data_IF_737700146624
#
_entry.id   IF_737700146624
#
_cell.length_a   1.000
_cell.length_b   1.000
_cell.length_c   1.000
_cell.angle_alpha   90.00
_cell.angle_beta   90.00
_cell.angle_gamma   90.00
#
_symmetry.space_group_name_H-M   'P 1'
#
loop_
_entity.id
_entity.type
_entity.pdbx_description
1 polymer ?
#
# COMPACT_ATOMS: atom_id res chain seq x y z
N UNK A 1 20.65 -22.13 -6.19
CA UNK A 1 19.55 -22.88 -6.01
C UNK A 1 18.02 -22.24 -6.96
N UNK A 2 17.48 -22.87 -7.92
CA UNK A 2 16.73 -22.24 -8.37
C UNK A 2 15.43 -21.66 -7.55
N UNK A 3 15.11 -20.86 -6.99
CA UNK A 3 14.19 -20.54 -6.27
C UNK A 3 12.68 -20.36 -6.86
N UNK A 4 12.16 -21.48 -6.47
CA UNK A 4 10.44 -21.95 -7.56
C UNK A 4 9.29 -21.23 -6.94
N UNK A 5 8.82 -20.32 -7.18
CA UNK A 5 7.00 -20.03 -6.90
C UNK A 5 6.50 -20.22 -7.62
N UNK A 6 6.53 -21.80 -8.84
CA UNK A 6 5.37 -22.15 -9.45
C UNK A 6 3.88 -22.19 -8.27
N UNK A 7 3.18 -21.95 -8.84
CA UNK A 7 1.73 -22.29 -8.42
C UNK A 7 1.23 -21.13 -6.50
N UNK A 8 2.49 -20.37 -6.50
CA UNK A 8 2.17 -19.01 -5.47
C UNK A 8 1.72 -18.09 -6.26
N UNK A 9 0.28 -17.62 -5.45
CA UNK A 9 -0.32 -15.90 -5.62
C UNK A 9 0.14 -14.97 -5.09
N UNK A 10 0.52 -13.89 -5.32
CA UNK A 10 0.96 -13.18 -4.63
C UNK A 10 0.20 -11.57 -4.76
N UNK A 11 -0.57 -11.15 -4.04
CA UNK A 11 -1.33 -10.01 -3.87
C UNK A 11 -0.43 -8.80 -4.03
N UNK A 12 -0.62 -7.81 -5.05
CA UNK A 12 0.39 -6.34 -4.55
C UNK A 12 -0.73 -5.53 -4.61
N UNK A 13 -1.11 -5.19 -2.97
CA UNK A 13 -2.15 -4.28 -2.66
C UNK A 13 -1.73 -2.52 -2.73
N UNK A 14 -2.01 -1.77 -3.75
CA UNK A 14 -1.98 -0.78 -4.32
C UNK A 14 -3.46 0.48 -4.17
N UNK A 15 -3.42 1.72 -3.79
CA UNK A 15 -4.48 2.57 -4.09
C UNK A 15 -4.42 2.95 -5.64
N UNK A 16 -5.35 3.52 -5.90
CA UNK A 16 -5.31 4.20 -7.20
C UNK A 16 -4.58 4.94 -7.90
N UNK A 17 -3.96 6.02 -7.19
CA UNK A 17 -2.68 6.46 -7.30
C UNK A 17 -2.06 6.59 -6.17
N UNK A 18 -0.61 6.80 -6.95
CA UNK A 18 0.42 7.23 -6.37
C UNK A 18 1.65 6.12 -5.19
N UNK A 19 1.40 5.18 -6.12
CA UNK A 19 2.86 4.04 -5.63
C UNK A 19 3.89 4.28 -6.87
N UNK A 20 4.97 4.26 -5.70
CA UNK A 20 6.53 4.16 -6.26
C UNK A 20 6.55 3.07 -7.68
N UNK A 21 6.30 3.42 -8.82
CA UNK A 21 6.50 2.53 -9.67
C UNK A 21 7.50 1.51 -9.84
N UNK A 22 8.58 1.59 -9.20
CA UNK A 22 9.88 0.55 -9.31
C UNK A 22 9.70 -0.28 -7.85
N UNK A 23 9.01 -0.43 -7.18
CA UNK A 23 8.68 -0.45 -5.61
C UNK A 23 7.15 -1.95 -5.81
N UNK A 24 6.63 -1.29 -7.15
CA UNK A 24 5.79 -2.30 -8.04
C UNK A 24 6.26 -2.95 -9.04
N UNK A 25 7.07 -2.89 -10.00
CA UNK A 25 7.13 -3.12 -11.04
C UNK A 25 8.70 -4.49 -10.91
N UNK A 26 9.49 -3.40 -10.11
CA UNK A 26 10.73 -4.91 -10.09
C UNK A 26 10.12 -6.11 -9.01
N UNK A 27 9.67 -5.94 -7.72
CA UNK A 27 9.19 -7.06 -6.91
C UNK A 27 7.84 -8.13 -7.74
N UNK A 28 7.40 -7.27 -8.58
CA UNK A 28 6.19 -8.07 -9.71
C UNK A 28 7.49 -9.12 -10.97
N UNK A 29 8.08 -8.27 -11.26
CA UNK A 29 9.03 -9.28 -12.12
C UNK A 29 9.87 -10.40 -11.27
N UNK A 30 10.35 -9.89 -10.46
CA UNK A 30 10.96 -10.89 -9.64
C UNK A 30 9.67 -12.22 -9.43
N UNK A 31 8.77 -11.81 -8.89
CA UNK A 31 7.86 -13.20 -8.62
C UNK A 31 7.56 -13.86 -9.55
N UNK A 32 6.97 -13.36 -10.89
CA UNK A 32 6.88 -13.59 -12.24
C UNK A 32 8.05 -14.52 -12.64
N UNK A 33 9.14 -14.03 -12.61
CA UNK A 33 10.21 -14.70 -13.09
C UNK A 33 10.67 -15.77 -11.92
N UNK A 34 10.52 -15.90 -11.22
CA UNK A 34 10.26 -16.86 -10.03
C UNK A 34 9.21 -17.65 -10.60
N UNK A 35 8.53 -18.23 -11.67
CA UNK A 35 7.26 -18.26 -11.42
C UNK A 35 6.29 -18.47 -10.98
N UNK A 36 6.00 -17.39 -9.94
CA UNK A 36 4.97 -16.95 -9.39
C UNK A 36 3.94 -16.42 -10.06
N UNK A 37 2.70 -16.05 -9.66
CA UNK A 37 1.83 -15.41 -10.18
C UNK A 37 1.40 -13.91 -9.67
N UNK A 38 1.88 -12.98 -9.54
CA UNK A 38 1.64 -11.46 -9.28
C UNK A 38 0.23 -10.85 -9.82
N UNK A 39 -0.64 -10.88 -8.80
CA UNK A 39 -1.73 -10.38 -8.95
C UNK A 39 -2.39 -8.59 -8.58
N UNK A 40 -3.04 -8.10 -9.04
CA UNK A 40 -2.88 -6.25 -8.64
C UNK A 40 -4.06 -6.19 -7.95
N UNK A 41 -3.59 -5.91 -6.97
CA UNK A 41 -5.03 -6.00 -6.29
C UNK A 41 -5.12 -3.68 -5.71
N UNK A 42 -6.86 -3.62 -6.27
CA UNK A 42 -7.02 -1.89 -5.60
C UNK A 42 -7.94 -1.98 -4.62
N UNK A 43 -8.36 -0.74 -4.46
CA UNK A 43 -9.93 -0.49 -3.82
C UNK A 43 -11.00 -0.15 -4.61
N UNK A 44 -9.89 0.53 -6.18
CA UNK A 44 -10.97 0.48 -7.05
C UNK A 44 -10.72 -0.22 -8.66
N UNK A 45 -11.91 -0.40 -9.52
CA UNK A 45 -11.34 -1.18 -10.68
C UNK A 45 -10.94 -0.15 -11.31
N UNK A 46 -10.09 -0.39 -12.69
CA UNK A 46 -9.21 0.03 -13.66
C UNK A 46 -8.16 0.60 -13.88
N UNK A 47 -7.52 1.33 -13.56
CA UNK A 47 -6.21 1.82 -14.06
C UNK A 47 -5.46 2.37 -12.63
N UNK A 48 -4.49 1.81 -11.71
CA UNK A 48 -3.65 2.44 -11.05
C UNK A 48 -2.68 3.28 -11.92
N UNK A 49 -2.55 4.78 -10.88
CA UNK A 49 -1.68 5.55 -11.86
C UNK A 49 -0.34 5.30 -10.49
N UNK A 50 0.83 4.80 -11.39
CA UNK A 50 1.94 4.85 -10.48
C UNK A 50 2.87 6.25 -10.61
N UNK A 51 4.12 6.36 -9.76
CA UNK A 51 4.88 7.25 -9.81
C UNK A 51 6.22 7.21 -9.85
N UNK A 52 7.32 7.97 -10.95
CA UNK A 52 8.61 7.97 -10.23
C UNK A 52 8.83 9.59 -9.17
N UNK A 53 8.75 9.29 -7.87
CA UNK A 53 8.49 9.74 -7.15
C UNK A 53 7.48 10.83 -7.01
N UNK A 54 7.57 12.27 -7.41
CA UNK A 54 6.32 13.05 -7.88
C UNK A 54 6.31 13.25 -9.12
N UNK A 55 6.75 12.74 -10.36
CA UNK A 55 6.31 12.73 -11.57
C UNK A 55 5.06 11.48 -12.05
N UNK A 56 4.35 11.81 -12.67
CA UNK A 56 3.12 10.35 -12.56
C UNK A 56 4.18 9.48 -14.03
N UNK A 57 4.18 8.25 -13.97
CA UNK A 57 4.80 7.48 -14.64
C UNK A 57 3.54 6.82 -15.11
N UNK A 58 3.51 4.69 -16.00
CA UNK A 58 2.93 4.49 -16.49
C UNK A 58 1.34 4.31 -15.43
N UNK A 59 0.56 3.75 -16.21
CA UNK A 59 -0.45 2.91 -15.90
C UNK A 59 -0.87 1.27 -15.78
N UNK A 60 -1.32 0.96 -14.55
CA UNK A 60 -1.23 -0.57 -14.35
C UNK A 60 -3.13 -0.96 -14.50
N UNK A 61 -3.19 -1.79 -15.26
CA UNK A 61 -4.89 -2.51 -14.75
C UNK A 61 -4.84 -2.85 -13.50
N UNK A 62 -6.13 -2.76 -12.81
CA UNK A 62 -6.58 -3.66 -11.55
C UNK A 62 -7.31 -4.89 -12.18
N UNK A 63 -6.60 -6.06 -11.57
CA UNK A 63 -6.74 -7.68 -12.03
C UNK A 63 -8.28 -7.87 -10.87
N UNK A 64 -7.69 -7.27 -9.44
CA UNK A 64 -9.12 -7.99 -8.45
C UNK A 64 -9.19 -6.07 -7.79
N UNK A 65 -10.15 -6.13 -6.93
CA UNK A 65 -10.70 -5.22 -6.29
C UNK A 65 -11.24 -5.61 -5.06
N UNK A 66 -10.48 -5.06 -3.78
CA UNK A 66 -10.78 -5.00 -2.28
C UNK A 66 -12.50 -5.32 -2.07
N UNK A 67 -13.30 -5.83 -2.56
CA UNK A 67 -14.77 -5.91 -3.03
C UNK A 67 -14.73 -7.60 -3.10
N UNK A 68 -13.51 -7.66 -4.08
CA UNK A 68 -13.95 -9.42 -4.83
C UNK A 68 -12.53 -10.00 -4.29
N UNK A 69 -11.53 -9.82 -4.48
CA UNK A 69 -10.25 -10.35 -3.72
C UNK A 69 -10.50 -11.11 -2.39
N UNK A 70 -10.45 -12.32 -1.91
CA UNK A 70 -9.86 -12.64 -0.81
C UNK A 70 -8.61 -13.19 -0.33
N UNK A 71 -8.55 -12.55 0.62
CA UNK A 71 -6.75 -12.92 1.53
C UNK A 71 -6.46 -14.20 1.33
N UNK A 72 -7.32 -15.16 1.14
CA UNK A 72 -7.43 -16.83 1.43
C UNK A 72 -6.90 -17.13 -0.33
N UNK A 73 -6.84 -16.87 -1.20
CA UNK A 73 -6.79 -17.05 -2.72
C UNK A 73 -5.41 -16.65 -2.90
N UNK A 74 -4.42 -15.59 -1.56
CA UNK A 74 -3.31 -15.35 -2.06
C UNK A 74 -1.98 -15.97 -1.03
N UNK A 75 -1.05 -16.88 -1.64
CA UNK A 75 0.33 -17.51 -0.30
C UNK A 75 0.91 -16.03 0.13
N UNK A 76 0.97 -14.92 -0.36
CA UNK A 76 1.55 -13.44 0.02
C UNK A 76 1.01 -12.49 -0.03
N UNK A 77 1.36 -11.37 0.42
CA UNK A 77 1.05 -9.68 0.42
C UNK A 77 2.60 -9.16 -0.05
N UNK A 78 2.41 -8.16 -1.11
CA UNK A 78 3.18 -7.08 -1.19
C UNK A 78 2.59 -5.75 -1.28
N UNK A 79 3.18 -4.92 -0.09
CA UNK A 79 2.72 -3.55 0.12
C UNK A 79 3.72 -2.60 -0.50
N UNK A 80 3.64 -2.11 -1.68
CA UNK A 80 5.02 -1.68 -1.99
C UNK A 80 5.02 0.50 -1.42
N UNK A 81 5.55 1.13 -1.79
CA UNK A 81 5.53 2.17 -0.92
C UNK A 81 4.78 3.25 -2.11
N UNK A 82 5.61 4.62 -2.04
CA UNK A 82 5.22 5.59 -2.72
C UNK A 82 4.27 6.41 -1.52
N UNK A 83 4.87 7.72 -1.21
CA UNK A 83 3.74 8.47 -0.01
C UNK A 83 2.41 8.28 0.31
N UNK A 84 1.86 8.63 -1.01
CA UNK A 84 0.71 8.63 -1.50
C UNK A 84 -0.07 7.18 -1.67
N UNK A 85 0.40 6.53 -1.74
CA UNK A 85 -0.06 5.06 -2.00
C UNK A 85 -0.20 4.58 -0.76
N UNK A 86 0.02 4.16 0.55
CA UNK A 86 0.00 3.08 1.90
C UNK A 86 -0.71 4.73 2.19
N UNK A 87 -0.40 6.00 2.77
CA UNK A 87 -1.12 6.83 3.06
C UNK A 87 -3.02 7.04 2.74
N UNK A 88 -2.87 6.68 2.07
CA UNK A 88 -4.57 6.70 1.35
C UNK A 88 -5.16 4.81 1.12
N UNK A 89 -4.31 3.77 1.81
CA UNK A 89 -4.71 2.76 2.34
C UNK A 89 -4.85 2.67 3.39
N UNK A 90 -4.31 3.31 4.19
CA UNK A 90 -4.49 3.37 5.87
C UNK A 90 -5.82 3.90 6.27
N UNK A 91 -6.60 4.23 5.33
CA UNK A 91 -7.93 5.51 5.46
C UNK A 91 -8.37 4.36 5.44
N UNK A 92 -8.26 3.04 4.41
CA UNK A 92 -9.45 2.50 3.87
C UNK A 92 -9.61 1.19 4.76
N UNK A 93 -10.41 0.80 5.72
CA UNK A 93 -11.03 -0.23 5.92
C UNK A 93 -10.88 -1.06 5.61
N UNK A 94 -11.25 -1.48 4.09
CA UNK A 94 -10.93 -2.74 3.83
C UNK A 94 -9.99 -3.27 3.28
N UNK A 95 -9.16 -2.29 3.14
CA UNK A 95 -7.10 -2.87 2.99
C UNK A 95 -6.60 -3.21 4.24
N UNK A 96 -7.08 -2.30 5.36
CA UNK A 96 -6.32 -2.43 6.82
C UNK A 96 -7.01 -4.13 6.72
N UNK A 97 -8.02 -4.38 6.70
CA UNK A 97 -8.79 -5.39 6.87
C UNK A 97 -7.91 -6.73 6.21
N UNK A 98 -7.80 -6.50 4.81
CA UNK A 98 -7.59 -7.33 4.26
C UNK A 98 -5.63 -7.46 4.77
N UNK A 99 -5.13 -6.70 4.79
CA UNK A 99 -3.55 -7.07 5.42
C UNK A 99 -3.52 -7.48 6.49
N UNK A 100 -4.33 -7.45 7.25
CA UNK A 100 -5.00 -8.23 9.01
C UNK A 100 -4.91 -9.51 8.46
N UNK A 101 -5.94 -10.03 7.73
CA UNK A 101 -6.10 -11.25 7.59
C UNK A 101 -4.49 -12.28 6.70
N UNK A 102 -3.73 -11.20 6.27
CA UNK A 102 -2.70 -12.08 5.97
C UNK A 102 -1.96 -12.52 7.01
N UNK A 103 -2.22 -11.26 8.31
CA UNK A 103 -1.38 -11.12 9.55
C UNK A 103 -2.10 -12.80 10.05
N UNK A 104 -3.53 -12.73 10.36
CA UNK A 104 -3.49 -13.63 11.05
C UNK A 104 -4.06 -15.36 10.73
N UNK A 105 -3.37 -15.07 9.16
CA UNK A 105 -3.45 -16.61 9.12
C UNK A 105 -1.67 -16.69 8.50
N UNK A 106 -1.32 -16.43 9.29
CA UNK A 106 0.16 -16.52 8.92
C UNK A 106 0.91 -16.59 7.87
N UNK A 107 0.55 -15.71 6.88
CA UNK A 107 0.86 -15.61 5.28
C UNK A 107 2.09 -14.85 5.49
N UNK A 108 3.06 -15.11 4.36
CA UNK A 108 4.45 -13.75 4.65
C UNK A 108 3.49 -11.98 4.13
N UNK A 109 4.01 -11.17 4.58
CA UNK A 109 3.86 -10.05 3.88
C UNK A 109 5.39 -9.22 3.43
N UNK A 110 5.38 -9.13 2.22
CA UNK A 110 6.62 -8.08 2.35
C UNK A 110 6.25 -6.37 1.71
N UNK A 111 6.97 -5.73 2.33
CA UNK A 111 6.82 -4.30 2.54
C UNK A 111 8.13 -2.98 1.97
N UNK A 112 8.03 -2.33 1.69
CA UNK A 112 9.01 -1.34 1.65
C UNK A 112 8.30 -0.01 1.49
N UNK A 113 9.49 0.86 1.91
CA UNK A 113 9.40 2.00 1.94
C UNK A 113 8.42 2.76 2.67
N UNK A 114 7.78 4.28 2.51
CA UNK A 114 6.02 3.98 2.89
C UNK A 114 4.99 3.00 2.89
N UNK A 115 4.81 1.96 2.49
CA UNK A 115 4.07 0.73 2.69
C UNK A 115 3.64 0.37 4.24
N UNK A 116 4.88 0.40 5.33
CA UNK A 116 4.49 0.19 6.34
C UNK A 116 3.30 1.02 7.20
N UNK A 117 3.03 1.54 6.68
CA UNK A 117 1.70 2.53 7.14
C UNK A 117 0.19 1.60 7.29
N UNK A 118 0.33 0.89 6.45
CA UNK A 118 -0.72 0.47 6.18
C UNK A 118 -0.68 -1.02 7.47
N UNK A 119 0.78 -1.81 7.67
CA UNK A 119 0.67 -2.45 8.56
C UNK A 119 0.61 -2.22 10.05
N UNK A 120 0.88 -0.34 10.68
CA UNK A 120 1.30 0.20 11.43
C UNK A 120 -0.69 0.28 11.99
N UNK A 121 -1.58 0.69 11.57
CA UNK A 121 -3.17 0.73 11.19
C UNK A 121 -3.78 -0.85 11.21
N UNK A 122 -2.73 -1.89 10.54
CA UNK A 122 -3.38 -3.44 10.72
C UNK A 122 -2.90 -3.72 12.31
N UNK A 123 -2.00 -2.98 13.20
CA UNK A 123 -1.40 -3.12 14.39
C UNK A 123 -0.34 -4.62 14.40
N UNK A 124 0.40 -4.60 13.20
CA UNK A 124 1.19 -5.93 12.61
C UNK A 124 2.44 -5.45 12.73
N UNK A 125 3.18 -4.59 13.56
CA UNK A 125 4.12 -4.14 13.66
C UNK A 125 4.66 -4.54 15.03
N UNK A 126 4.09 -4.82 15.92
CA UNK A 126 4.54 -4.71 17.13
C UNK A 126 5.16 -6.05 17.71
N UNK A 127 6.16 -5.05 18.66
CA UNK A 127 7.31 -6.24 19.05
C UNK A 127 8.34 -6.72 17.56
N UNK A 128 7.81 -6.84 16.57
CA UNK A 128 8.69 -6.99 15.22
C UNK A 128 10.15 -6.16 14.98
N UNK A 129 11.49 -7.11 14.38
CA UNK A 129 12.49 -6.17 13.84
C UNK A 129 11.42 -5.80 12.72
N UNK A 130 11.99 -4.54 12.31
CA UNK A 130 11.35 -4.25 10.86
C UNK A 130 12.25 -2.76 10.18
N UNK A 131 12.73 -2.76 9.16
CA UNK A 131 13.49 -1.67 9.02
C UNK A 131 12.74 -1.42 7.34
N UNK A 132 13.05 0.37 6.81
CA UNK A 132 11.66 0.87 6.41
C UNK A 132 12.06 2.47 5.40
N UNK A 133 11.54 3.25 4.88
CA UNK A 133 12.03 4.61 4.86
C UNK A 133 12.15 5.38 5.96
N UNK A 134 13.24 6.36 6.26
CA UNK A 134 13.83 6.75 7.72
C UNK A 134 12.38 7.77 8.06
N UNK A 135 11.69 8.08 7.24
CA UNK A 135 11.00 9.08 8.14
C UNK A 135 9.78 8.60 8.70
N UNK A 136 9.41 7.48 8.64
CA UNK A 136 8.30 6.68 9.65
C UNK A 136 8.80 6.00 10.55
N UNK A 137 10.36 6.30 11.12
CA UNK A 137 10.64 5.65 12.34
C UNK A 137 10.13 5.90 13.29
N UNK A 138 9.41 6.98 13.65
CA UNK A 138 8.83 7.86 14.91
C UNK A 138 7.39 6.99 14.72
N UNK A 139 6.56 6.37 13.90
CA UNK A 139 5.43 6.00 13.68
C UNK A 139 5.18 4.29 13.88
N UNK A 140 6.74 4.02 13.40
CA UNK A 140 7.07 2.38 13.86
C UNK A 140 7.20 2.20 15.13
N UNK A 141 8.07 3.21 16.15
CA UNK A 141 8.36 3.11 16.98
C UNK A 141 6.97 3.22 18.05
N UNK A 142 6.43 3.87 17.73
CA UNK A 142 5.00 4.52 18.55
C UNK A 142 4.38 3.21 18.51
N UNK A 143 4.05 2.41 17.06
CA UNK A 143 3.04 1.52 17.03
C UNK A 143 4.16 0.18 17.69
N UNK A 144 5.38 0.54 18.73
CA UNK A 144 5.78 -0.77 19.06
C UNK A 144 6.91 -1.71 18.71
N UNK A 145 7.23 -1.53 17.40
CA UNK A 145 8.36 -2.38 16.68
C UNK A 145 9.53 -1.62 17.06
N UNK A 146 10.51 -2.36 16.48
CA UNK A 146 12.14 -2.74 16.56
C UNK A 146 12.58 -2.05 15.12
N UNK A 147 12.30 -0.68 15.05
CA UNK A 147 12.84 -0.13 13.77
C UNK A 147 14.76 -0.35 13.81
N UNK A 148 15.23 -0.51 12.75
CA UNK A 148 16.72 -1.13 12.26
C UNK A 148 16.76 -0.71 10.73
N UNK A 149 18.03 0.06 10.94
CA UNK A 149 18.75 0.62 9.36
C UNK A 149 19.48 -0.47 8.86
N UNK A 150 18.93 -1.63 8.07
CA UNK A 150 19.60 -2.59 7.17
C UNK A 150 18.67 -2.54 5.56
N UNK A 151 19.40 -3.43 5.13
CA UNK A 151 18.44 -3.38 3.22
C UNK A 151 17.47 -3.51 3.26
N UNK A 152 17.28 -5.17 3.79
CA UNK A 152 16.39 -5.46 4.22
C UNK A 152 16.50 -6.69 5.26
N UNK A 153 15.30 -6.49 6.18
CA UNK A 153 14.98 -7.16 7.53
C UNK A 153 14.04 -8.41 6.70
N UNK A 154 14.22 -9.65 7.43
CA UNK A 154 13.50 -10.76 7.26
C UNK A 154 13.08 -11.21 8.76
N UNK A 155 11.86 -10.67 9.53
CA UNK A 155 11.53 -11.21 10.49
C UNK A 155 10.56 -12.17 10.96
N UNK A 156 10.69 -13.33 11.66
CA UNK A 156 10.11 -14.52 12.01
C UNK A 156 9.37 -14.42 13.41
N UNK A 157 9.99 -13.19 13.82
CA UNK A 157 9.52 -12.86 15.62
C UNK A 157 7.95 -12.62 15.30
N UNK A 158 7.16 -13.20 14.68
CA UNK A 158 5.45 -13.12 14.92
C UNK A 158 4.76 -13.68 14.67
N UNK A 159 3.43 -13.47 14.08
CA UNK A 159 2.28 -14.62 13.59
C UNK A 159 2.60 -14.93 11.95
N UNK A 160 3.71 -14.28 11.22
CA UNK A 160 3.44 -14.15 9.95
C UNK A 160 5.14 -13.61 10.18
N UNK A 161 5.96 -14.70 8.60
CA UNK A 161 6.84 -13.90 8.00
C UNK A 161 6.24 -12.46 7.49
N UNK A 162 7.83 -11.50 8.32
CA UNK A 162 7.43 -10.04 7.63
C UNK A 162 9.04 -9.43 7.02
N UNK A 163 8.86 -9.26 5.74
CA UNK A 163 10.02 -9.05 5.05
C UNK A 163 10.24 -7.43 4.84
N UNK A 164 10.82 -6.32 5.13
CA UNK A 164 11.04 -5.24 4.67
C UNK A 164 12.69 -4.77 4.18
N UNK A 165 12.14 -3.82 3.45
CA UNK A 165 13.36 -2.83 2.94
C UNK A 165 13.28 -1.47 2.87
N UNK A 166 13.75 -0.39 2.62
CA UNK A 166 14.01 0.72 2.82
C UNK A 166 13.53 1.53 1.90
N UNK A 167 13.80 1.16 0.43
CA UNK A 167 13.68 2.44 -0.78
C UNK A 167 14.29 1.70 -1.92
N UNK A 168 14.07 2.73 -2.89
CA UNK A 168 14.21 1.85 -4.05
C UNK A 168 15.84 0.93 -4.55
N UNK A 169 16.70 1.89 -3.43
CA UNK A 169 18.37 1.13 -3.83
C UNK A 169 18.30 -0.08 -3.07
N UNK A 170 16.97 -0.41 -2.38
CA UNK A 170 17.38 -1.87 -1.54
C UNK A 170 16.73 -2.80 -2.45
N UNK A 171 16.21 -2.54 -3.63
CA UNK A 171 14.99 -3.47 -4.15
C UNK A 171 15.44 -5.06 -4.82
N UNK A 172 17.14 -4.98 -4.86
CA UNK A 172 17.52 -6.13 -5.17
C UNK A 172 17.86 -7.15 -4.04
N UNK A 173 17.76 -6.54 -2.79
CA UNK A 173 17.57 -7.59 -1.66
C UNK A 173 16.39 -7.44 -1.45
N UNK A 174 15.36 -6.88 -1.11
CA UNK A 174 14.15 -7.06 -1.30
C UNK A 174 13.53 -8.26 -1.96
N UNK A 175 13.67 -8.24 -3.39
CA UNK A 175 13.34 -9.33 -4.56
C UNK A 175 13.84 -10.37 -4.50
N UNK A 176 15.12 -10.51 -4.18
CA UNK A 176 15.84 -11.61 -3.57
C UNK A 176 14.93 -12.46 -2.12
N UNK A 177 14.44 -11.12 -1.41
CA UNK A 177 14.32 -12.01 0.16
C UNK A 177 13.00 -12.69 0.25
N UNK A 178 11.55 -11.70 -0.85
CA UNK A 178 10.50 -12.24 -1.42
C UNK A 178 10.25 -13.78 -2.40
N UNK A 179 11.30 -13.94 -2.97
CA UNK A 179 11.65 -14.90 -3.74
C UNK A 179 12.26 -16.11 -2.68
N UNK A 180 12.78 -16.15 -2.00
CA UNK A 180 13.43 -16.90 -0.78
C UNK A 180 12.76 -17.37 0.23
N UNK A 181 11.59 -16.34 0.54
CA UNK A 181 11.09 -16.63 1.18
C UNK A 181 9.50 -17.09 1.04
N UNK A 182 8.95 -16.66 -0.16
CA UNK A 182 7.45 -17.02 -0.23
C UNK A 182 7.38 -18.23 -0.44
N UNK A 183 6.65 -18.94 -0.55
CA UNK A 183 6.25 -20.65 -0.81
C UNK A 183 4.83 -20.36 -0.98
N UNK A 184 3.89 -20.94 -1.53
CA UNK A 184 2.59 -21.98 -1.85
C UNK A 184 1.97 -21.97 -0.40
N UNK A 185 1.32 -21.52 0.33
CA UNK A 185 0.72 -22.11 1.20
C UNK A 185 -0.33 -23.34 1.46
N UNK A 186 0.50 -24.84 0.90
CA UNK A 186 -0.57 -25.83 1.03
C UNK A 186 -1.40 -25.96 1.49
N UNK A 187 -2.31 -26.31 1.54
CA UNK A 187 -4.17 -25.90 2.47
C UNK A 187 -3.79 -26.94 3.71
N UNK A 188 -2.79 -26.99 5.09
CA UNK A 188 -2.74 -27.81 5.67
C UNK A 188 -3.87 -28.45 6.35
N UNK A 189 -4.71 -28.32 5.76
CA UNK A 189 -6.02 -29.09 6.60
C UNK A 189 -6.71 -28.77 8.09
N UNK A 190 -5.99 -27.40 8.83
CA UNK A 190 -6.25 -26.81 9.48
C UNK A 190 -7.85 -26.01 9.49
N UNK A 191 -8.74 -26.48 9.73
CA UNK A 191 -9.89 -25.48 9.37
C UNK A 191 -9.81 -24.23 10.58
N UNK A 192 -11.02 -23.62 10.47
CA UNK A 192 -10.62 -22.19 11.02
C UNK A 192 -10.72 -22.77 12.63
N UNK A 193 -9.67 -22.34 13.20
CA UNK A 193 -8.94 -22.19 14.57
C UNK A 193 -10.45 -22.13 15.56
N UNK A 194 -11.04 -23.04 15.91
CA UNK A 194 -12.36 -22.95 17.17
C UNK A 194 -11.21 -21.82 18.52
N UNK A 195 -12.38 -20.88 18.92
CA UNK A 195 -12.49 -20.17 19.63
C UNK A 195 -11.38 -19.89 21.04
N UNK A 196 -10.55 -18.51 20.84
CA UNK A 196 -9.88 -18.20 22.00
C UNK A 196 -11.22 -17.31 22.85
N UNK A 197 -11.62 -18.39 23.96
CA UNK A 197 -11.90 -17.51 24.77
C UNK A 197 -11.62 -16.32 25.41
N UNK A 198 -12.64 -15.40 26.17
CA UNK A 198 -12.03 -14.11 26.75
C UNK A 198 -10.85 -14.13 27.74
N UNK A 199 -10.37 -13.67 27.77
CA UNK A 199 -8.89 -13.55 29.06
C UNK A 199 -9.60 -12.36 29.33
N UNK A 200 -9.91 -12.77 30.88
CA UNK A 200 -10.79 -11.47 32.11
C UNK A 200 -9.29 -11.47 32.55
N UNK A 201 -8.93 -10.05 32.18
CA UNK A 201 -7.82 -9.16 33.17
C UNK A 201 -8.26 -7.94 33.50
N UNK A 202 -8.62 -7.11 34.65
CA UNK A 202 -9.28 -6.26 35.27
C UNK A 202 -8.42 -5.25 34.73
N UNK A 203 -9.44 -4.22 34.94
CA UNK A 203 -9.01 -2.68 34.89
C UNK A 203 -8.81 -1.66 33.46
N UNK A 204 -9.71 -1.04 32.77
CA UNK A 204 -9.98 0.59 33.48
C UNK A 204 -11.10 0.83 32.67
N UNK A 205 -12.22 1.08 32.80
CA UNK A 205 -13.19 1.38 31.63
C UNK A 205 -12.86 2.73 31.10
N UNK A 206 -13.22 2.67 29.86
CA UNK A 206 -13.29 3.85 29.18
C UNK A 206 -14.86 4.11 29.02
N UNK A 207 -15.69 5.08 28.57
CA UNK A 207 -16.95 5.06 27.85
C UNK A 207 -16.86 4.80 26.58
N UNK A 208 -17.54 3.53 26.01
CA UNK A 208 -17.90 3.85 24.67
C UNK A 208 -18.19 5.09 23.81
N UNK A 209 -17.38 5.39 23.59
CA UNK A 209 -18.07 6.68 22.33
C UNK A 209 -19.19 6.33 21.64
N UNK A 210 -20.51 6.93 21.21
CA UNK A 210 -21.18 6.29 20.53
C UNK A 210 -20.93 6.97 19.06
N UNK A 211 -20.67 5.80 18.27
CA UNK A 211 -21.03 5.47 16.99
C UNK A 211 -21.77 6.57 16.11
N UNK A 212 -21.01 7.00 15.16
CA UNK A 212 -21.89 8.07 14.60
C UNK A 212 -22.83 7.47 13.35
N UNK A 213 -24.42 8.36 13.60
CA UNK A 213 -25.17 7.19 12.30
C UNK A 213 -24.91 7.70 11.35
N UNK A 214 -25.78 6.66 10.48
CA UNK A 214 -25.19 6.97 8.44
C UNK A 214 -25.95 7.92 8.15
N UNK A 215 -26.44 8.68 9.29
CA UNK A 215 -26.60 10.09 8.20
C UNK A 215 -25.65 11.06 8.88
N UNK A 216 -24.64 10.95 10.28
CA UNK A 216 -23.87 11.68 10.10
C UNK A 216 -22.22 11.00 9.23
N UNK A 217 -22.66 9.78 9.66
CA UNK A 217 -21.29 9.63 7.88
C UNK A 217 -21.48 10.15 6.68
N UNK A 218 -22.52 9.92 6.49
CA UNK A 218 -22.74 10.94 4.88
C UNK A 218 -22.45 12.50 4.95
N UNK A 219 -22.83 13.27 6.22
CA UNK A 219 -22.72 14.38 6.12
C UNK A 219 -21.16 14.86 6.33
N UNK A 220 -20.70 13.84 6.93
CA UNK A 220 -18.93 14.08 6.70
C UNK A 220 -18.21 14.00 5.58
N UNK A 221 -18.53 12.86 4.60
CA UNK A 221 -18.36 12.47 3.34
C UNK A 221 -18.87 14.13 2.28
N UNK A 222 -19.91 14.66 2.81
CA UNK A 222 -20.62 15.55 1.71
C UNK A 222 -19.54 17.22 2.64
N UNK A 223 -19.00 16.80 3.75
CA UNK A 223 -18.37 18.36 4.04
C UNK A 223 -16.68 17.99 3.95
N UNK A 224 -15.91 16.92 3.46
CA UNK A 224 -15.07 17.22 3.04
C UNK A 224 -15.16 16.88 1.26
N UNK A 225 -15.84 16.60 0.68
CA UNK A 225 -16.15 16.93 -1.02
C UNK A 225 -16.38 18.08 -1.32
N UNK A 226 -16.96 19.23 0.05
CA UNK A 226 -16.32 20.55 -0.31
C UNK A 226 -15.64 21.16 0.39
N UNK A 227 -14.78 21.04 1.35
CA UNK A 227 -13.56 20.96 1.76
C UNK A 227 -12.06 21.50 0.59
N UNK A 228 -12.45 19.87 -0.44
CA UNK A 228 -11.56 19.37 -1.25
C UNK A 228 -11.67 20.50 -2.54
N UNK A 229 -13.15 20.89 -2.65
CA UNK A 229 -13.53 21.95 -3.47
C UNK A 229 -12.78 23.30 -3.82
N UNK A 230 -12.85 23.54 -2.22
CA UNK A 230 -12.07 25.15 -1.72
C UNK A 230 -10.70 24.87 -1.74
N UNK A 231 -9.78 23.95 -1.43
CA UNK A 231 -8.31 23.51 -1.39
C UNK A 231 -8.41 23.95 -2.99
N UNK A 232 -8.84 22.89 -3.63
CA UNK A 232 -8.65 23.22 -5.42
C UNK A 232 -8.76 24.62 -5.71
N UNK A 233 -9.54 25.34 -5.45
CA UNK A 233 -9.84 26.72 -5.83
C UNK A 233 -8.90 27.87 -5.24
N UNK A 234 -8.95 27.19 -4.33
CA UNK A 234 -7.55 28.47 -3.52
C UNK A 234 -6.07 27.80 -4.15
N UNK A 235 -5.93 26.77 -4.66
CA UNK A 235 -4.47 26.11 -5.37
C UNK A 235 -4.27 27.06 -6.43
N UNK A 236 -5.73 26.95 -7.24
CA UNK A 236 -5.86 27.24 -8.61
C UNK A 236 -5.53 29.05 -8.39
N UNK A 237 -5.72 29.76 -7.84
CA UNK A 237 -5.73 31.46 -7.68
C UNK A 237 -4.59 31.67 -6.94
N UNK A 238 -3.57 30.84 -6.48
CA UNK A 238 -2.21 30.81 -5.97
C UNK A 238 -1.26 30.32 -7.04
N UNK A 239 -1.57 29.57 -8.26
CA UNK A 239 -1.15 29.33 -9.10
C UNK A 239 -1.08 29.95 -10.40
N UNK A 240 -2.01 31.05 -11.00
CA UNK A 240 -2.58 31.55 -12.06
C UNK A 240 -1.37 33.40 -11.99
N UNK A 241 -0.26 33.29 -12.39
CA UNK A 241 0.16 34.69 -12.47
C UNK A 241 1.28 34.39 -13.72
N UNK A 242 0.89 34.30 -14.84
CA UNK A 242 1.57 34.60 -16.15
C UNK A 242 0.96 35.03 -17.21
N UNK A 243 0.87 36.06 -17.71
CA UNK A 243 -0.24 36.61 -18.86
C UNK A 243 0.22 36.03 -20.32
N UNK A 244 -0.85 35.57 -20.82
CA UNK A 244 -1.04 37.14 -21.84
C UNK A 244 -0.99 36.81 -23.21
N UNK A 245 -1.58 36.74 -24.42
CA UNK A 245 -1.65 37.03 -25.62
C UNK A 245 -0.95 35.90 -26.64
N UNK A 246 -2.23 35.44 -27.38
CA UNK A 246 -2.01 34.56 -28.90
C UNK A 246 -3.21 35.50 -29.84
N UNK A 247 -3.22 36.87 -30.54
CA UNK A 247 -3.36 37.19 -30.93
C UNK A 247 -2.99 38.64 -31.97
N UNK A 248 -3.06 38.11 -33.15
CA UNK A 248 -2.68 38.60 -34.63
C UNK A 248 -1.70 39.32 -34.99
N UNK A 249 -0.28 39.40 -35.38
CA UNK A 249 0.15 39.91 -36.37
C UNK A 249 0.70 39.31 -37.68
N UNK A 250 0.03 38.60 -38.64
CA UNK A 250 0.40 38.42 -39.76
C UNK A 250 -0.06 39.15 -40.77
N UNK A 251 0.72 40.25 -41.10
CA UNK A 251 0.89 41.24 -42.32
C UNK A 251 2.32 41.89 -42.78
N UNK A 252 2.93 40.92 -43.86
CA UNK A 252 3.41 41.79 -44.84
C UNK A 252 4.54 40.96 -45.85
N UNK A 253 4.36 40.86 -46.66
CA UNK A 253 5.18 40.20 -48.04
C UNK A 253 3.92 39.48 -49.04
N UNK A 254 4.39 40.27 -50.35
CA UNK A 254 3.75 40.39 -51.67
C UNK A 254 2.46 40.90 -51.60
N UNK A 255 2.13 42.45 -52.58
CA UNK A 255 2.85 42.37 -53.64
C UNK A 255 1.86 43.15 -54.62
N UNK A 256 2.13 44.14 -55.23
CA UNK A 256 1.51 44.90 -56.05
C UNK A 256 2.49 46.43 -56.76
N UNK A 257 2.74 45.46 -58.31
CA UNK A 257 2.35 46.73 -59.37
C UNK A 257 0.81 46.71 -59.80
#
# INVERSE_FOLDING_TARGET
MTHDMAGTRVAFLVAPEGVEQLELTEPWAAVRDAGGDPVLVSTHPGTVQAFHHLDRADRFAVDETLDTARSADFDALVLPGGVANPDFLRTQPQAVRFTREFVDAGRPIAVICHGPWTLIEADAVRGRRITIWPSLRTDLRGAGARWVDEEVVVCVDGPNPLISSRRPDDLKAFCAAIVDHVRPVRDTGVGPHAGFGPHNGAGTSRPAGAGLSDAEAARQVAGQTSADRRAADVFARESGGAGTDTEAARASADDLR
#
